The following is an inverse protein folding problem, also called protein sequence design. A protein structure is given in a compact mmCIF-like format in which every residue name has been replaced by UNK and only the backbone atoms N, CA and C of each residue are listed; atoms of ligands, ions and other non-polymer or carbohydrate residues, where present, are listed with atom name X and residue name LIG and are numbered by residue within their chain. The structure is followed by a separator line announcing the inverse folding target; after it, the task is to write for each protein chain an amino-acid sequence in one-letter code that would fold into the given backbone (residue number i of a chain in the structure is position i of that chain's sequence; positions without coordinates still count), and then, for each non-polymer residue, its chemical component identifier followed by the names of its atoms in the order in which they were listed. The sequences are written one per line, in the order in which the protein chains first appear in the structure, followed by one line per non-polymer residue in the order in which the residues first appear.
data_IF_778190043623
#
_entry.id   IF_778190043623
#
_cell.length_a   1.000
_cell.length_b   1.000
_cell.length_c   1.000
_cell.angle_alpha   90.00
_cell.angle_beta   90.00
_cell.angle_gamma   90.00
#
_symmetry.space_group_name_H-M   'P 1'
#
loop_
_entity.id
_entity.type
_entity.pdbx_description
1 polymer ?
#
# COMPACT_ATOMS: atom_id res chain seq x y z
N UNK A 1 -39.99 12.48 -15.20
CA UNK A 1 -39.23 11.35 -15.02
C UNK A 1 -37.73 11.88 -15.83
N UNK A 2 -37.20 12.49 -14.38
CA UNK A 2 -35.84 13.05 -14.88
C UNK A 2 -34.68 12.08 -14.64
N UNK A 3 -34.00 12.04 -15.86
CA UNK A 3 -32.89 10.93 -15.89
C UNK A 3 -31.53 11.50 -14.80
N UNK A 4 -31.05 11.10 -13.99
CA UNK A 4 -29.73 10.94 -13.48
C UNK A 4 -28.69 10.74 -14.24
N UNK A 5 -27.90 11.37 -14.59
CA UNK A 5 -26.71 11.69 -15.40
C UNK A 5 -25.54 10.41 -14.12
N UNK A 6 -24.99 9.64 -14.86
CA UNK A 6 -23.76 9.02 -14.20
C UNK A 6 -22.45 9.74 -14.24
N UNK A 7 -22.13 9.93 -12.94
CA UNK A 7 -20.40 11.19 -12.93
C UNK A 7 -19.33 10.33 -13.92
N UNK A 8 -19.15 11.41 -15.02
CA UNK A 8 -18.26 10.89 -15.58
C UNK A 8 -16.74 10.83 -15.14
N UNK A 9 -16.46 9.15 -15.75
CA UNK A 9 -15.06 8.64 -15.11
C UNK A 9 -13.94 8.53 -16.57
N UNK A 10 -13.48 9.94 -16.53
CA UNK A 10 -12.62 10.05 -17.44
C UNK A 10 -11.48 9.94 -17.01
N UNK A 11 -11.16 8.69 -17.24
CA UNK A 11 -9.82 8.25 -17.30
C UNK A 11 -8.59 8.95 -17.72
N UNK A 12 -7.70 8.89 -17.11
CA UNK A 12 -6.80 9.72 -17.76
C UNK A 12 -6.05 9.10 -19.33
N UNK A 13 -6.27 10.03 -20.08
CA UNK A 13 -5.54 9.69 -21.54
C UNK A 13 -4.30 9.62 -21.46
N UNK A 14 -3.74 8.69 -21.80
CA UNK A 14 -2.24 8.35 -21.63
C UNK A 14 -1.21 8.14 -23.49
N UNK A 15 -2.01 8.69 -23.95
CA UNK A 15 -2.39 8.54 -25.62
C UNK A 15 -1.60 9.45 -26.49
N UNK A 16 -1.10 10.73 -25.83
CA UNK A 16 -0.52 11.85 -26.53
C UNK A 16 0.39 12.99 -25.62
N UNK A 17 1.49 11.92 -25.31
CA UNK A 17 2.80 12.21 -25.13
C UNK A 17 3.59 12.11 -26.51
N UNK A 18 3.90 12.93 -27.44
CA UNK A 18 5.28 12.64 -28.28
C UNK A 18 6.36 12.77 -27.81
N UNK A 19 7.50 12.50 -27.02
CA UNK A 19 8.50 12.69 -26.53
C UNK A 19 9.14 12.18 -27.84
N UNK A 20 9.77 12.94 -27.94
CA UNK A 20 11.38 12.53 -29.13
C UNK A 20 12.03 10.97 -29.24
N UNK A 21 12.09 10.35 -29.86
CA UNK A 21 12.74 9.08 -29.56
C UNK A 21 14.06 9.10 -29.56
N UNK A 22 15.08 9.70 -29.46
CA UNK A 22 16.14 9.65 -29.02
C UNK A 22 16.01 10.15 -27.14
N UNK A 23 15.40 10.92 -27.09
CA UNK A 23 14.81 11.64 -25.11
C UNK A 23 14.73 10.60 -24.79
N UNK A 24 13.59 9.98 -25.18
CA UNK A 24 13.08 8.31 -24.14
C UNK A 24 14.24 7.38 -24.16
N UNK A 25 14.84 7.35 -25.44
CA UNK A 25 16.12 6.41 -25.00
C UNK A 25 17.46 6.71 -23.71
N UNK A 26 17.34 7.80 -23.66
CA UNK A 26 18.10 8.70 -22.55
C UNK A 26 17.45 8.49 -20.86
N UNK A 27 16.06 8.74 -21.40
CA UNK A 27 15.25 8.75 -20.11
C UNK A 27 15.45 7.46 -19.56
N UNK A 28 14.82 6.42 -20.23
CA UNK A 28 14.90 4.73 -20.00
C UNK A 28 16.26 4.69 -19.49
N UNK A 29 17.38 4.63 -19.98
CA UNK A 29 18.47 4.27 -19.46
C UNK A 29 19.40 4.57 -17.86
N UNK A 30 18.76 6.33 -18.18
CA UNK A 30 18.66 6.78 -16.66
C UNK A 30 18.16 5.39 -15.60
N UNK A 31 16.77 6.04 -15.94
CA UNK A 31 15.43 5.42 -14.84
C UNK A 31 16.36 3.50 -14.57
N UNK A 32 17.07 3.05 -15.40
CA UNK A 32 17.51 1.51 -15.57
C UNK A 32 18.71 1.53 -14.86
N UNK A 33 19.44 2.68 -14.58
CA UNK A 33 20.91 2.68 -13.78
C UNK A 33 20.06 3.33 -12.60
N UNK A 34 19.18 4.23 -12.01
CA UNK A 34 18.62 4.49 -10.70
C UNK A 34 17.80 3.03 -10.41
N UNK A 35 17.29 2.30 -10.66
CA UNK A 35 16.72 0.80 -9.53
C UNK A 35 17.93 -0.03 -10.23
N UNK A 36 19.56 0.06 -10.87
CA UNK A 36 20.23 -1.03 -9.92
C UNK A 36 21.13 -0.56 -9.12
N UNK A 37 20.65 0.98 -8.44
CA UNK A 37 20.83 1.70 -7.43
C UNK A 37 20.24 0.89 -6.21
N UNK A 38 19.15 1.20 -6.41
CA UNK A 38 18.10 1.05 -5.59
C UNK A 38 18.53 -1.14 -5.07
N UNK A 39 18.52 -1.57 -6.09
CA UNK A 39 18.98 -3.10 -6.20
C UNK A 39 20.21 -3.54 -5.34
N UNK A 40 21.04 -2.90 -5.39
CA UNK A 40 22.55 -2.81 -4.92
C UNK A 40 22.43 -2.73 -3.51
N UNK A 41 21.30 -2.17 -2.58
CA UNK A 41 21.38 -1.53 -1.45
C UNK A 41 20.70 -2.52 -0.81
N UNK A 42 21.48 -3.85 -0.30
CA UNK A 42 21.27 -4.97 0.41
C UNK A 42 19.83 -5.07 1.68
N UNK A 43 19.80 -3.86 2.43
CA UNK A 43 18.81 -3.38 3.50
C UNK A 43 17.68 -3.63 2.73
N UNK A 44 17.32 -2.52 1.72
CA UNK A 44 16.38 -2.47 0.96
C UNK A 44 16.12 -3.63 0.50
N UNK A 45 17.16 -4.24 -0.22
CA UNK A 45 16.11 -6.20 -1.13
C UNK A 45 16.29 -6.85 0.33
N UNK A 46 16.42 -6.84 1.00
CA UNK A 46 16.40 -7.75 2.48
C UNK A 46 14.83 -7.25 2.74
N UNK A 47 14.47 -6.56 2.63
CA UNK A 47 12.80 -5.86 3.28
C UNK A 47 11.89 -6.29 1.92
N UNK A 48 12.37 -6.28 0.96
CA UNK A 48 12.00 -6.59 -0.54
C UNK A 48 11.31 -8.26 -0.02
N UNK A 49 12.36 -8.97 -0.07
CA UNK A 49 12.36 -10.46 0.67
C UNK A 49 11.49 -10.77 1.61
N UNK A 50 11.67 -10.09 2.64
CA UNK A 50 10.25 -9.94 3.47
C UNK A 50 9.01 -10.08 3.13
N UNK A 51 9.04 -9.17 2.30
CA UNK A 51 7.51 -8.76 1.81
C UNK A 51 7.21 -9.72 1.15
N UNK A 52 7.79 -9.83 0.01
CA UNK A 52 7.71 -11.46 -0.88
C UNK A 52 7.65 -12.66 -0.22
N UNK A 53 7.98 -12.98 0.78
CA UNK A 53 7.92 -14.21 1.96
C UNK A 53 6.37 -14.07 2.80
N UNK A 54 5.96 -12.81 3.01
CA UNK A 54 4.81 -12.57 3.57
C UNK A 54 3.41 -13.06 2.91
N UNK A 55 4.22 -12.23 1.21
CA UNK A 55 2.69 -12.28 0.16
C UNK A 55 2.72 -13.72 0.01
N UNK A 56 3.61 -14.46 0.53
CA UNK A 56 3.48 -16.20 -0.13
C UNK A 56 2.99 -16.94 0.98
N UNK A 57 2.47 -16.18 2.42
CA UNK A 57 2.28 -16.85 3.10
C UNK A 57 1.17 -16.52 3.47
N UNK A 58 0.50 -15.36 2.87
CA UNK A 58 -1.30 -15.26 2.68
C UNK A 58 -1.80 -15.32 1.94
N UNK A 59 -0.72 -16.39 0.66
CA UNK A 59 -2.03 -16.58 -0.34
C UNK A 59 -1.86 -18.36 0.06
N UNK A 60 -0.59 -18.75 0.52
CA UNK A 60 -1.21 -20.06 1.06
C UNK A 60 -2.20 -20.13 2.03
N UNK A 61 -2.16 -19.54 2.95
CA UNK A 61 -3.25 -19.15 3.72
C UNK A 61 -4.90 -19.31 3.13
N UNK A 62 -4.49 -18.81 2.22
CA UNK A 62 -5.95 -18.74 1.26
C UNK A 62 -6.87 -17.15 2.26
N UNK A 63 -5.88 -15.67 2.48
CA UNK A 63 -6.33 -14.85 3.17
C UNK A 63 -5.83 -13.78 1.87
N UNK A 64 -5.77 -14.10 0.86
CA UNK A 64 -5.67 -13.05 -0.32
C UNK A 64 -5.67 -13.46 -1.81
N UNK A 65 -7.40 -14.41 -1.93
CA UNK A 65 -7.83 -14.63 -2.30
C UNK A 65 -7.90 -13.34 -4.20
N UNK A 66 -7.45 -14.24 -5.41
CA UNK A 66 -7.66 -13.45 -6.49
C UNK A 66 -6.64 -12.62 -6.30
N UNK A 67 -7.44 -10.97 -6.30
CA UNK A 67 -6.16 -9.85 -6.36
C UNK A 67 -6.51 -9.60 -4.90
N UNK A 68 -7.13 -10.19 -3.90
CA UNK A 68 -7.34 -9.40 -2.84
C UNK A 68 -6.24 -9.33 -1.83
N UNK A 69 -6.45 -8.64 -0.86
CA UNK A 69 -5.55 -8.30 0.25
C UNK A 69 -3.96 -7.28 -0.79
N UNK A 70 -3.14 -6.44 0.37
CA UNK A 70 -2.74 -5.17 0.27
C UNK A 70 -1.43 -4.96 1.14
N UNK A 71 -0.24 -4.97 0.21
CA UNK A 71 0.99 -4.47 1.53
C UNK A 71 1.43 -3.29 1.33
N UNK A 72 1.63 -2.42 2.60
CA UNK A 72 2.84 -1.20 2.26
C UNK A 72 3.45 -0.92 3.25
N UNK A 73 4.59 -0.89 2.98
CA UNK A 73 5.93 -0.63 3.92
C UNK A 73 6.96 0.74 3.37
N UNK A 74 6.70 1.62 4.91
CA UNK A 74 7.72 2.57 5.07
C UNK A 74 8.72 2.21 4.87
N UNK A 75 10.02 2.53 3.58
CA UNK A 75 11.12 1.92 3.44
C UNK A 75 12.25 3.03 3.87
N UNK A 76 12.21 3.99 4.30
CA UNK A 76 12.14 5.65 4.33
C UNK A 76 13.84 5.44 4.68
N UNK A 77 14.06 4.85 6.49
CA UNK A 77 14.94 4.52 6.64
C UNK A 77 15.98 3.72 6.24
N UNK A 78 15.62 2.76 5.60
CA UNK A 78 16.35 1.83 5.06
C UNK A 78 17.07 2.49 3.16
N UNK A 79 16.79 3.71 3.34
CA UNK A 79 16.93 4.87 1.97
C UNK A 79 18.11 5.81 2.21
N UNK A 80 19.22 5.90 1.50
CA UNK A 80 20.32 6.73 1.67
C UNK A 80 19.57 8.38 0.71
N UNK A 81 19.97 9.64 1.48
CA UNK A 81 19.38 10.77 0.88
C UNK A 81 19.59 10.79 -0.74
N UNK A 82 20.87 10.34 -1.10
CA UNK A 82 20.90 9.86 -2.77
C UNK A 82 19.95 9.21 -3.56
N UNK A 83 19.54 8.35 -2.53
CA UNK A 83 18.31 7.14 -3.14
C UNK A 83 16.79 7.73 -3.20
N UNK A 84 16.72 8.34 -1.85
CA UNK A 84 15.52 9.18 -1.94
C UNK A 84 15.02 10.38 -2.88
N UNK A 85 16.46 10.52 -3.59
CA UNK A 85 16.37 12.09 -4.48
C UNK A 85 16.66 11.29 -5.71
N UNK A 86 16.65 10.19 -6.13
CA UNK A 86 16.19 9.70 -7.61
C UNK A 86 15.48 10.06 -8.30
N UNK A 87 15.40 10.24 -9.77
CA UNK A 87 14.17 10.50 -10.85
C UNK A 87 13.28 9.75 -10.54
N UNK A 88 12.04 10.13 -10.67
CA UNK A 88 10.57 9.47 -10.91
C UNK A 88 10.60 8.92 -12.10
N UNK A 89 9.77 7.91 -12.58
CA UNK A 89 9.61 7.14 -13.52
C UNK A 89 8.01 8.14 -14.20
N UNK A 90 6.97 8.25 -13.11
CA UNK A 90 5.87 9.21 -12.94
C UNK A 90 5.90 10.42 -11.71
N UNK A 91 5.60 11.06 -11.96
CA UNK A 91 5.97 12.33 -11.16
C UNK A 91 4.42 12.98 -10.89
N UNK A 92 4.24 13.46 -9.74
CA UNK A 92 3.70 14.72 -9.15
C UNK A 92 1.90 14.34 -9.52
N UNK A 93 1.73 12.70 -8.95
CA UNK A 93 -0.02 12.17 -8.84
C UNK A 93 -0.22 13.10 -7.84
N UNK A 94 -1.66 13.27 -7.69
CA UNK A 94 -1.90 13.82 -6.98
C UNK A 94 -2.81 13.15 -5.95
N UNK A 95 -2.96 13.39 -4.66
CA UNK A 95 -3.65 12.47 -3.60
C UNK A 95 -4.44 13.47 -2.93
N UNK A 96 -5.77 12.54 -2.42
CA UNK A 96 -7.16 13.08 -2.24
C UNK A 96 -7.25 14.25 -0.68
N UNK A 97 -6.14 13.60 0.01
CA UNK A 97 -6.01 14.13 1.28
C UNK A 97 -4.10 14.70 1.26
N UNK A 98 -4.03 15.58 2.07
CA UNK A 98 -2.32 15.78 2.43
C UNK A 98 -1.77 14.91 3.48
N UNK A 99 -0.41 14.46 3.20
CA UNK A 99 0.21 12.82 4.00
C UNK A 99 1.29 14.08 4.73
N UNK A 100 0.88 14.79 5.57
CA UNK A 100 1.85 15.78 6.15
C UNK A 100 3.24 15.42 7.33
N UNK A 101 2.74 14.23 7.76
CA UNK A 101 3.70 13.47 8.87
C UNK A 101 4.36 12.43 7.14
N UNK A 102 4.02 12.60 6.31
CA UNK A 102 4.61 11.64 5.64
C UNK A 102 5.32 12.48 4.18
N UNK A 103 5.61 13.88 4.22
CA UNK A 103 6.90 14.53 3.68
C UNK A 103 7.94 13.95 3.44
N UNK A 104 8.28 13.28 2.07
CA UNK A 104 9.46 12.80 1.75
C UNK A 104 9.73 11.61 1.82
N UNK A 105 8.59 10.94 2.78
CA UNK A 105 8.78 9.36 2.71
C UNK A 105 8.75 7.94 1.48
N UNK A 106 9.42 7.57 1.57
CA UNK A 106 9.64 6.51 0.66
C UNK A 106 8.52 4.84 1.07
N UNK A 107 7.84 4.83 -0.09
CA UNK A 107 6.77 2.82 0.34
C UNK A 107 7.15 1.80 -0.70
N UNK A 108 7.15 1.08 -0.57
CA UNK A 108 6.92 -0.39 -1.09
C UNK A 108 4.96 -0.33 -1.40
N UNK A 109 4.81 -0.40 -2.65
CA UNK A 109 3.33 -0.33 -2.93
C UNK A 109 2.82 -1.59 -3.43
N UNK A 110 2.21 -2.96 -2.89
CA UNK A 110 1.05 -3.67 -3.94
C UNK A 110 0.86 -2.85 -5.21
N UNK A 111 0.76 -3.30 -6.39
CA UNK A 111 0.59 -2.51 -7.34
C UNK A 111 -0.98 -3.32 -7.88
N UNK A 112 -1.90 -2.25 -7.75
CA UNK A 112 -3.73 -2.86 -8.43
C UNK A 112 -3.66 -3.83 -9.74
N UNK A 113 -4.79 -4.58 -8.84
CA UNK A 113 -4.91 -5.56 -9.37
C UNK A 113 -4.03 -6.85 -9.56
N UNK A 114 -2.70 -6.57 -8.87
CA UNK A 114 -1.84 -7.88 -8.46
C UNK A 114 -2.11 -8.55 -7.57
N UNK A 115 -1.64 -9.56 -7.83
CA UNK A 115 -2.05 -10.74 -6.84
C UNK A 115 -0.55 -11.68 -5.91
N UNK A 116 -0.62 -11.62 -4.60
CA UNK A 116 -0.21 -11.94 -3.52
C UNK A 116 0.69 -13.04 -4.30
N UNK A 117 0.09 -14.01 -4.46
CA UNK A 117 1.15 -15.26 -5.07
C UNK A 117 2.23 -14.90 -5.89
N UNK A 118 1.46 -13.92 -7.07
CA UNK A 118 3.04 -13.11 -8.39
C UNK A 118 3.98 -12.12 -7.53
N UNK A 119 3.30 -11.20 -6.24
CA UNK A 119 4.21 -10.45 -5.40
C UNK A 119 5.32 -11.57 -4.88
N UNK A 120 4.44 -12.96 -4.19
CA UNK A 120 5.39 -13.76 -3.80
C UNK A 120 6.84 -13.95 -4.78
N UNK A 121 6.57 -13.87 -6.05
CA UNK A 121 7.93 -14.24 -6.76
C UNK A 121 8.60 -13.23 -7.20
N UNK A 122 7.96 -12.43 -7.72
CA UNK A 122 8.31 -10.77 -7.75
C UNK A 122 8.01 -9.71 -7.34
N UNK A 123 8.05 -9.30 -6.21
CA UNK A 123 7.85 -7.94 -5.94
C UNK A 123 7.71 -6.62 -6.50
N UNK A 124 9.32 -6.49 -7.54
CA UNK A 124 9.14 -5.10 -8.54
C UNK A 124 7.55 -5.12 -9.88
N UNK A 125 7.62 -6.48 -9.89
CA UNK A 125 6.70 -6.75 -11.17
C UNK A 125 5.30 -6.46 -10.38
N UNK A 126 4.90 -6.76 -9.40
CA UNK A 126 3.97 -6.65 -9.10
C UNK A 126 3.70 -5.30 -7.74
N UNK A 127 3.91 -4.53 -7.74
CA UNK A 127 4.07 -3.45 -6.57
C UNK A 127 5.23 -2.43 -6.94
N UNK A 128 4.97 -1.10 -6.85
CA UNK A 128 6.06 0.10 -6.88
C UNK A 128 6.68 0.57 -5.15
N UNK A 129 7.55 1.20 -6.07
CA UNK A 129 8.19 1.99 -5.09
C UNK A 129 7.61 3.49 -5.30
N UNK A 130 6.71 4.37 -4.12
CA UNK A 130 6.36 5.54 -4.06
C UNK A 130 7.22 6.51 -3.50
N UNK A 131 7.42 7.56 -3.68
CA UNK A 131 7.65 8.85 -2.65
C UNK A 131 6.91 9.50 -2.60
N UNK A 132 6.13 10.34 -1.50
CA UNK A 132 5.33 11.02 -1.05
C UNK A 132 6.26 12.54 -1.23
N UNK A 133 5.11 13.19 -2.38
CA UNK A 133 6.33 14.61 -2.39
C UNK A 133 6.24 15.51 -1.20
N UNK A 134 7.18 16.87 -1.01
CA UNK A 134 7.32 17.59 0.17
C UNK A 134 6.23 18.43 0.65
N UNK A 135 5.42 18.94 -0.26
CA UNK A 135 3.99 19.19 -0.20
C UNK A 135 2.84 18.17 1.06
N UNK A 136 3.60 16.88 0.75
CA UNK A 136 2.50 15.88 1.27
C UNK A 136 1.22 15.66 0.90
N UNK A 137 0.93 16.15 -0.93
CA UNK A 137 -0.05 16.50 -1.92
C UNK A 137 -0.38 15.68 -2.81
N UNK A 138 0.71 14.83 -3.24
CA UNK A 138 1.22 14.25 -4.41
C UNK A 138 2.34 13.24 -4.40
N UNK A 139 2.16 12.30 -4.52
CA UNK A 139 3.84 11.19 -4.61
C UNK A 139 4.18 10.82 -5.95
N UNK A 140 4.95 10.21 -6.38
CA UNK A 140 6.08 9.89 -7.64
C UNK A 140 5.87 8.56 -7.74
N UNK A 141 6.35 7.65 -8.72
CA UNK A 141 6.52 6.19 -8.52
C UNK A 141 7.70 6.32 -9.42
N UNK A 142 8.84 5.36 -8.55
CA UNK A 142 10.30 5.28 -8.38
C UNK A 142 10.42 4.20 -8.98
N UNK A 143 9.99 3.62 -10.04
CA UNK A 143 10.00 2.06 -10.12
C UNK A 143 10.50 2.10 -11.68
N UNK A 144 11.09 0.93 -12.27
CA UNK A 144 11.46 0.18 -13.55
C UNK A 144 10.06 0.12 -14.97
N UNK A 145 8.67 0.05 -13.99
CA UNK A 145 7.69 0.09 -14.72
C UNK A 145 6.75 1.05 -13.82
N UNK A 146 5.83 1.65 -14.71
CA UNK A 146 4.60 2.72 -14.23
C UNK A 146 3.41 1.83 -13.69
N UNK A 147 4.11 0.74 -12.56
CA UNK A 147 2.84 0.00 -12.34
C UNK A 147 2.02 0.94 -11.10
N UNK A 148 0.55 1.33 -11.22
CA UNK A 148 -0.28 2.11 -10.34
C UNK A 148 -0.63 1.32 -9.03
N UNK A 149 -0.11 2.13 -7.74
CA UNK A 149 -0.48 1.28 -6.38
C UNK A 149 -1.91 0.92 -6.45
N UNK A 150 -2.07 0.04 -5.10
CA UNK A 150 -3.44 -0.59 -4.86
C UNK A 150 -4.29 0.91 -5.24
N UNK A 151 -5.35 0.38 -5.28
CA UNK A 151 -6.75 1.21 -4.93
C UNK A 151 -6.71 1.93 -3.53
N UNK A 152 -6.75 1.13 -2.61
CA UNK A 152 -6.50 1.12 -1.20
C UNK A 152 -5.31 2.24 -0.88
N UNK A 153 -4.21 2.70 -1.70
CA UNK A 153 -3.47 3.71 -1.26
C UNK A 153 -3.78 4.83 -0.13
N UNK A 154 -4.73 5.47 -0.46
CA UNK A 154 -5.27 6.31 0.35
C UNK A 154 -5.56 5.63 2.17
N UNK A 155 -6.04 4.74 2.16
CA UNK A 155 -6.62 3.67 3.28
C UNK A 155 -5.17 3.64 3.63
N UNK A 156 -4.50 2.95 3.27
CA UNK A 156 -2.69 3.03 3.56
C UNK A 156 -2.20 4.18 4.39
N UNK A 157 -1.82 5.21 3.08
CA UNK A 157 -1.10 6.13 3.76
C UNK A 157 -1.93 6.90 4.44
N UNK A 158 -3.06 7.25 4.94
CA UNK A 158 -3.61 7.62 5.98
C UNK A 158 -3.72 6.80 7.42
N UNK A 159 -3.08 5.41 7.09
CA UNK A 159 -3.16 4.53 8.77
C UNK A 159 -1.74 5.28 8.78
N UNK A 160 -0.34 5.31 7.86
CA UNK A 160 0.74 5.43 7.44
C UNK A 160 1.04 7.09 8.26
N UNK A 161 0.59 7.77 7.88
CA UNK A 161 0.34 9.30 8.30
C UNK A 161 -0.30 9.71 9.84
N UNK A 162 -1.61 8.83 10.08
CA UNK A 162 -1.78 8.94 11.47
C UNK A 162 -0.45 8.65 12.75
N UNK A 163 -0.44 6.99 12.18
CA UNK A 163 0.60 6.68 12.98
C UNK A 163 2.07 7.41 13.11
N UNK A 164 2.35 7.95 12.81
CA UNK A 164 3.87 9.05 12.29
C UNK A 164 3.52 10.12 12.96
N UNK A 165 2.55 10.65 12.95
CA UNK A 165 2.13 12.18 13.59
C UNK A 165 1.86 11.58 14.89
N UNK A 166 1.68 10.43 15.26
CA UNK A 166 1.56 9.92 16.59
C UNK A 166 3.08 9.15 17.06
N UNK A 167 3.89 10.01 16.71
CA UNK A 167 5.55 9.31 16.80
C UNK A 167 5.72 8.05 16.49
N UNK A 168 4.23 7.12 16.24
CA UNK A 168 4.97 5.98 16.03
C UNK A 168 6.25 5.39 14.97
N UNK A 169 6.25 4.01 15.18
CA UNK A 169 7.45 3.48 14.76
C UNK A 169 7.06 2.23 13.50
N UNK A 170 5.62 2.27 13.27
CA UNK A 170 4.95 1.24 12.69
C UNK A 170 5.18 1.44 11.40
N UNK A 171 5.89 0.36 10.06
CA UNK A 171 6.60 0.80 8.89
C UNK A 171 5.37 -0.05 8.11
N UNK A 172 4.50 -0.71 8.64
CA UNK A 172 3.81 -1.80 7.60
C UNK A 172 2.35 -2.03 7.81
N UNK A 173 1.24 -1.67 6.82
CA UNK A 173 0.24 -1.74 6.65
C UNK A 173 0.04 -2.78 5.86
N UNK A 174 -1.06 -3.96 6.29
CA UNK A 174 -1.06 -4.78 5.51
C UNK A 174 -2.90 -5.02 5.61
N UNK A 175 -3.36 -5.25 4.08
CA UNK A 175 -5.27 -5.66 4.38
C UNK A 175 -4.80 -7.15 3.70
N UNK A 176 -5.72 -8.09 4.71
CA UNK A 176 -5.63 -9.45 4.34
C UNK A 176 -7.17 -9.55 4.41
N UNK A 177 -7.54 -10.94 4.22
CA UNK A 177 -8.82 -12.09 4.14
C UNK A 177 -8.44 -13.10 5.11
N UNK A 178 -8.80 -12.64 6.19
CA UNK A 178 -8.69 -13.90 6.91
C UNK A 178 -10.22 -14.44 6.93
N UNK A 179 -10.68 -15.39 6.37
CA UNK A 179 -11.71 -16.48 6.25
C UNK A 179 -12.62 -16.32 7.60
N UNK A 180 -12.05 -16.89 8.55
CA UNK A 180 -12.45 -17.25 9.39
C UNK A 180 -13.10 -15.82 10.38
N UNK A 181 -11.71 -14.77 10.48
CA UNK A 181 -12.29 -13.79 11.11
C UNK A 181 -13.72 -12.95 10.32
N UNK A 182 -13.69 -12.77 9.07
CA UNK A 182 -14.60 -12.24 8.17
C UNK A 182 -15.90 -13.02 8.69
N UNK A 183 -15.88 -14.21 8.74
CA UNK A 183 -16.97 -15.25 9.22
C UNK A 183 -17.42 -15.27 10.75
N UNK A 184 -16.56 -14.61 11.82
CA UNK A 184 -16.81 -14.01 13.05
C UNK A 184 -17.40 -12.53 13.01
N UNK A 185 -17.56 -12.01 12.12
CA UNK A 185 -18.14 -10.55 11.64
C UNK A 185 -19.48 -10.55 11.52
N UNK A 186 -19.95 -11.58 10.55
CA UNK A 186 -21.16 -12.18 10.52
C UNK A 186 -22.27 -12.25 11.31
N UNK A 187 -21.64 -12.67 13.03
CA UNK A 187 -22.16 -12.92 14.27
C UNK A 187 -22.11 -11.59 14.71
N UNK A 188 -23.65 -11.48 15.57
CA UNK A 188 -23.93 -9.75 15.86
C UNK A 188 -22.79 -9.66 17.32
N UNK A 189 -22.69 -10.69 18.07
CA UNK A 189 -22.34 -10.49 19.27
C UNK A 189 -20.58 -10.14 19.23
N UNK A 190 -19.81 -10.40 18.08
CA UNK A 190 -18.50 -10.11 17.64
C UNK A 190 -18.40 -9.12 16.53
N UNK A 191 -19.39 -8.04 16.78
CA UNK A 191 -20.19 -6.63 16.50
C UNK A 191 -19.11 -5.92 16.93
N UNK A 192 -19.35 -5.94 18.03
CA UNK A 192 -18.71 -5.58 19.49
C UNK A 192 -16.96 -5.39 19.56
N UNK A 193 -16.21 -4.57 19.27
CA UNK A 193 -14.40 -4.68 19.63
C UNK A 193 -14.32 -5.30 21.13
N UNK A 194 -14.65 -5.05 22.35
CA UNK A 194 -14.08 -5.71 23.69
C UNK A 194 -14.60 -7.25 23.65
N UNK A 195 -15.94 -7.60 23.29
CA UNK A 195 -16.43 -9.30 22.98
C UNK A 195 -15.65 -9.84 21.85
N UNK A 196 -15.29 -9.47 20.73
CA UNK A 196 -14.32 -9.93 20.08
C UNK A 196 -13.38 -10.23 20.43
N UNK A 197 -12.41 -9.28 20.76
CA UNK A 197 -11.06 -8.83 21.68
C UNK A 197 -11.03 -10.03 23.13
N UNK A 198 -11.77 -9.86 23.69
CA UNK A 198 -11.87 -11.12 24.58
C UNK A 198 -12.00 -12.50 24.19
N UNK A 199 -12.92 -13.07 23.43
CA UNK A 199 -12.96 -14.00 22.52
C UNK A 199 -11.92 -14.57 22.51
N UNK A 200 -11.17 -13.85 21.55
CA UNK A 200 -9.96 -14.13 20.62
C UNK A 200 -8.66 -14.27 21.92
N UNK A 201 -8.85 -13.53 22.53
CA UNK A 201 -7.68 -13.65 23.93
C UNK A 201 -7.95 -14.90 24.58
N UNK A 202 -9.25 -15.34 24.75
CA UNK A 202 -9.55 -16.76 25.46
C UNK A 202 -9.26 -18.08 24.41
N UNK A 203 -9.14 -18.10 23.22
CA UNK A 203 -8.82 -18.98 22.71
C UNK A 203 -7.48 -19.26 22.78
N UNK A 204 -6.45 -18.71 22.74
CA UNK A 204 -4.82 -18.66 22.52
C UNK A 204 -4.15 -17.76 23.49
N UNK A 205 -3.50 -17.80 24.43
CA UNK A 205 -2.89 -16.82 25.38
C UNK A 205 -1.96 -15.84 24.57
N UNK A 206 -0.91 -16.73 23.29
CA UNK A 206 -0.61 -15.98 22.35
C UNK A 206 -1.52 -14.80 21.81
N UNK A 207 -2.35 -14.76 21.27
CA UNK A 207 -3.18 -14.04 20.83
C UNK A 207 -3.00 -12.00 22.01
N UNK A 208 -2.70 -12.49 23.17
CA UNK A 208 -2.81 -11.51 24.22
C UNK A 208 -1.94 -11.10 24.47
N UNK A 209 -0.54 -11.82 23.93
CA UNK A 209 0.85 -11.09 23.90
C UNK A 209 0.93 -10.53 22.29
N UNK A 210 0.70 -11.26 20.92
CA UNK A 210 0.93 -10.57 20.21
C UNK A 210 0.01 -9.33 19.29
N UNK A 211 -1.44 -8.81 20.21
CA UNK A 211 -2.40 -7.95 19.98
C UNK A 211 -2.95 -7.37 21.48
N UNK A 212 -1.92 -7.05 22.26
CA UNK A 212 -2.54 -6.61 23.74
C UNK A 212 -3.17 -5.79 23.84
N UNK A 213 -3.28 -4.70 22.61
CA UNK A 213 -4.54 -3.96 23.20
C UNK A 213 -6.08 -3.94 21.90
N UNK A 214 -6.08 -5.59 21.90
CA UNK A 214 -7.11 -5.89 21.17
C UNK A 214 -7.36 -5.58 19.62
N UNK A 215 -8.45 -5.99 19.01
CA UNK A 215 -8.78 -6.13 17.76
C UNK A 215 -10.05 -4.95 17.96
N UNK A 216 -10.35 -3.94 16.78
CA UNK A 216 -10.93 -3.02 16.60
C UNK A 216 -12.31 -3.43 15.59
N UNK A 217 -13.27 -3.52 15.43
CA UNK A 217 -14.39 -3.51 14.86
C UNK A 217 -14.61 -2.14 14.04
N UNK A 218 -14.47 -2.20 12.99
CA UNK A 218 -15.25 -1.14 12.11
C UNK A 218 -16.37 -1.23 11.59
N UNK A 219 -17.76 -0.72 11.39
CA UNK A 219 -18.85 -0.78 10.90
C UNK A 219 -18.86 -0.87 9.39
N UNK A 220 -19.51 -1.73 8.76
CA UNK A 220 -19.55 -1.71 6.70
C UNK A 220 -19.54 -0.45 6.42
N UNK A 221 -18.61 0.25 5.67
CA UNK A 221 -18.41 1.07 4.47
C UNK A 221 -18.46 0.38 3.32
N UNK A 222 -18.85 1.30 2.19
CA UNK A 222 -18.54 1.24 1.11
C UNK A 222 -17.12 1.16 0.44
N UNK A 223 -16.98 0.26 0.37
CA UNK A 223 -15.21 0.28 0.15
C UNK A 223 -15.10 1.34 -1.03
N UNK A 224 -14.11 2.18 -0.92
CA UNK A 224 -13.52 3.24 -1.55
C UNK A 224 -14.09 4.56 -1.22
N UNK A 225 -14.79 4.04 -0.52
CA UNK A 225 -15.76 5.95 0.18
C UNK A 225 -14.71 6.61 1.04
N UNK A 226 -14.86 7.97 0.95
CA UNK A 226 -14.38 8.83 2.08
C UNK A 226 -14.45 7.93 3.61
N UNK A 227 -16.29 7.17 4.34
CA UNK A 227 -16.42 7.05 5.30
C UNK A 227 -15.64 5.87 5.45
N UNK A 228 -15.26 4.60 4.52
CA UNK A 228 -14.48 3.63 4.48
C UNK A 228 -13.12 4.19 4.94
N UNK A 229 -12.21 5.14 4.60
CA UNK A 229 -11.21 5.76 4.89
C UNK A 229 -11.00 6.55 6.60
N UNK A 230 -11.80 6.75 6.54
CA UNK A 230 -11.58 7.62 8.32
C UNK A 230 -12.57 6.89 9.10
N UNK A 231 -13.17 5.49 8.88
CA UNK A 231 -13.29 4.39 9.74
C UNK A 231 -11.97 3.86 10.52
N UNK A 232 -10.73 3.97 10.34
CA UNK A 232 -9.71 3.69 10.78
C UNK A 232 -9.34 3.83 12.19
#
# INVERSE_FOLDING_TARGET
MEGRGSPDNRGIDYRHVYLDPFLIISEYSLIKIDMIILRNNERLMAEIDRIAEVAGYLWTKGWAERNGGNISVNLTTLLSEEEKALPALVSSIPLQEAMTALCGHVFYVTGTGKRMRYVAKDPFANGSLIRIAADGKSYDILAEQPIPPTSELPSHLLMHNFLRAKGRDNRVVLHTHPTDIIGMTHCKPFLDSEKITRTLWSMIPECRIIVPKGVGIVPYEIPGTLADRKSV
#
